data_IF_277861673337
#
_entry.id   IF_277861673337
#
_cell.length_a   1.000
_cell.length_b   1.000
_cell.length_c   1.000
_cell.angle_alpha   90.00
_cell.angle_beta   90.00
_cell.angle_gamma   90.00
#
_symmetry.space_group_name_H-M   'P 1'
#
loop_
_entity.id
_entity.type
_entity.pdbx_description
1 polymer ?
#
# COMPACT_ATOMS: atom_id res chain seq x y z
N UNK A 1 -10.43 -8.56 -15.88
CA UNK A 1 -8.71 -9.03 -15.35
C UNK A 1 -8.06 -7.62 -14.91
N UNK A 2 -8.46 -7.56 -13.66
CA UNK A 2 -7.55 -6.34 -13.12
C UNK A 2 -6.38 -6.60 -13.21
N UNK A 3 -5.12 -6.22 -14.27
CA UNK A 3 -4.09 -6.11 -14.28
C UNK A 3 -3.14 -5.00 -13.40
N UNK A 4 -2.22 -5.58 -12.27
CA UNK A 4 -1.88 -4.98 -11.59
C UNK A 4 -1.27 -3.42 -11.69
N UNK A 5 -1.29 -2.08 -12.04
CA UNK A 5 -0.77 -1.08 -12.79
C UNK A 5 -0.16 -0.41 -12.20
N UNK A 6 -0.41 -0.87 -10.36
CA UNK A 6 0.03 -0.05 -9.21
C UNK A 6 1.48 0.00 -9.00
N UNK A 7 2.59 -0.76 -9.70
CA UNK A 7 4.25 -0.93 -9.48
C UNK A 7 4.74 -0.11 -10.18
N UNK A 8 4.09 -0.03 -11.61
CA UNK A 8 4.69 0.70 -12.82
C UNK A 8 4.42 2.76 -12.80
N UNK A 9 3.47 2.60 -11.57
CA UNK A 9 2.97 3.77 -11.25
C UNK A 9 4.01 4.53 -10.26
N UNK A 10 4.39 3.34 -9.32
CA UNK A 10 5.10 3.64 -8.28
C UNK A 10 7.08 3.96 -8.35
N UNK A 11 7.43 3.26 -9.64
CA UNK A 11 8.64 2.91 -10.29
C UNK A 11 8.58 4.83 -10.87
N UNK A 12 7.59 4.72 -11.75
CA UNK A 12 7.47 6.34 -12.53
C UNK A 12 7.82 7.48 -11.95
N UNK A 13 6.76 7.51 -10.68
CA UNK A 13 7.09 8.23 -9.69
C UNK A 13 8.11 8.88 -9.08
N UNK A 14 8.83 7.24 -8.84
CA UNK A 14 10.05 7.07 -7.58
C UNK A 14 11.15 7.47 -8.49
N UNK A 15 11.48 7.34 -9.99
CA UNK A 15 12.52 8.07 -10.62
C UNK A 15 12.03 9.24 -10.97
N UNK A 16 10.80 9.56 -11.02
CA UNK A 16 10.84 11.33 -11.39
C UNK A 16 11.16 12.06 -10.24
N UNK A 17 10.71 11.73 -9.30
CA UNK A 17 11.05 12.12 -7.90
C UNK A 17 12.49 12.18 -7.33
N UNK A 18 13.20 10.98 -7.85
CA UNK A 18 14.65 11.01 -7.55
C UNK A 18 15.78 11.86 -8.53
N UNK A 19 14.75 12.51 -9.82
CA UNK A 19 15.31 13.06 -10.48
C UNK A 19 14.90 14.52 -10.19
N UNK A 20 13.56 15.11 -9.41
CA UNK A 20 13.23 16.23 -9.42
C UNK A 20 13.46 17.02 -8.08
N UNK A 21 13.96 16.27 -6.66
CA UNK A 21 13.65 16.55 -5.41
C UNK A 21 14.85 15.81 -4.32
N UNK A 22 15.58 16.60 -4.41
CA UNK A 22 16.38 16.22 -3.28
C UNK A 22 16.00 16.10 -1.80
N UNK A 23 15.34 15.23 -1.49
CA UNK A 23 14.60 14.56 -0.12
C UNK A 23 14.39 13.26 -0.34
N UNK A 24 15.02 12.87 0.94
CA UNK A 24 16.16 11.46 1.36
C UNK A 24 14.52 11.23 1.60
N UNK A 25 13.59 10.26 1.24
CA UNK A 25 12.49 9.51 2.24
C UNK A 25 12.99 8.16 1.92
N UNK A 26 13.03 7.27 2.86
CA UNK A 26 13.68 5.94 2.86
C UNK A 26 12.83 4.79 1.98
N UNK A 27 14.24 4.25 1.39
CA UNK A 27 14.36 3.23 0.26
C UNK A 27 12.87 2.31 0.94
N UNK A 28 12.02 2.29 -0.09
CA UNK A 28 11.53 0.63 -0.01
C UNK A 28 12.72 -0.21 -0.87
N UNK A 29 12.53 -1.32 0.36
CA UNK A 29 13.57 -2.73 0.14
C UNK A 29 12.99 -2.79 -1.48
N UNK A 30 14.11 -2.86 -2.39
CA UNK A 30 14.40 -2.96 -3.99
C UNK A 30 13.59 -4.32 -4.13
N UNK A 31 12.08 -4.54 -4.52
CA UNK A 31 11.43 -5.64 -4.83
C UNK A 31 12.23 -6.72 -5.40
N UNK A 32 13.00 -7.64 -5.62
CA UNK A 32 13.76 -8.75 -6.45
C UNK A 32 12.74 -8.62 -7.60
N UNK A 33 11.31 -8.51 -7.43
CA UNK A 33 10.05 -9.24 -8.47
C UNK A 33 10.06 -7.41 -9.64
N UNK A 34 10.69 -6.33 -8.77
CA UNK A 34 10.98 -5.05 -9.48
C UNK A 34 11.82 -5.62 -10.75
N UNK A 35 13.29 -6.04 -10.00
CA UNK A 35 14.32 -6.06 -10.82
C UNK A 35 14.04 -7.30 -12.06
N UNK A 36 13.35 -8.14 -11.76
CA UNK A 36 12.63 -8.96 -12.97
C UNK A 36 12.35 -8.79 -13.75
N UNK A 37 10.97 -7.89 -13.34
CA UNK A 37 10.41 -6.96 -14.48
C UNK A 37 11.34 -5.66 -15.44
N UNK A 38 12.49 -5.69 -14.93
CA UNK A 38 13.28 -4.65 -15.87
C UNK A 38 14.24 -5.69 -16.47
N UNK A 39 14.59 -6.45 -15.85
CA UNK A 39 15.40 -7.66 -16.85
C UNK A 39 14.63 -8.26 -17.38
N UNK A 40 13.50 -8.41 -17.86
CA UNK A 40 12.85 -9.42 -18.74
C UNK A 40 12.46 -7.91 -19.94
N UNK A 41 12.38 -7.14 -19.75
CA UNK A 41 12.22 -6.23 -20.89
C UNK A 41 13.57 -5.88 -21.49
N UNK A 42 15.01 -5.59 -20.66
CA UNK A 42 16.30 -6.10 -21.06
C UNK A 42 16.54 -7.25 -22.18
N UNK A 43 15.76 -8.29 -22.04
CA UNK A 43 15.91 -9.24 -22.47
C UNK A 43 15.06 -9.30 -23.53
N UNK A 44 13.54 -8.69 -23.63
CA UNK A 44 13.01 -9.17 -24.89
C UNK A 44 13.59 -8.02 -25.96
N UNK A 45 13.92 -7.32 -25.44
CA UNK A 45 14.94 -5.63 -26.34
C UNK A 45 15.92 -6.32 -27.06
N UNK A 46 16.86 -7.25 -26.01
CA UNK A 46 18.15 -8.26 -26.97
C UNK A 46 17.74 -9.37 -27.63
N UNK A 47 16.34 -10.14 -27.86
CA UNK A 47 15.89 -10.59 -28.27
C UNK A 47 15.13 -9.96 -29.61
N UNK A 48 14.69 -8.66 -29.50
CA UNK A 48 13.94 -8.08 -30.32
C UNK A 48 15.13 -7.72 -31.37
N UNK A 49 16.43 -7.29 -30.93
CA UNK A 49 17.65 -6.81 -31.58
C UNK A 49 17.96 -7.76 -32.76
N UNK A 50 18.16 -9.06 -32.45
CA UNK A 50 18.44 -10.46 -33.34
C UNK A 50 17.94 -9.89 -35.12
N UNK A 51 16.81 -10.16 -34.90
CA UNK A 51 16.13 -9.74 -36.30
C UNK A 51 16.71 -8.57 -36.99
N UNK A 52 17.00 -7.29 -36.35
CA UNK A 52 17.44 -6.24 -36.46
C UNK A 52 18.39 -6.14 -37.18
N UNK A 53 19.63 -7.17 -36.61
CA UNK A 53 21.01 -7.16 -36.99
C UNK A 53 21.13 -8.36 -37.92
N UNK A 54 20.56 -8.71 -37.80
CA UNK A 54 20.46 -10.73 -39.14
C UNK A 54 19.76 -10.19 -40.35
N UNK A 55 18.50 -9.65 -40.55
CA UNK A 55 17.71 -9.36 -41.32
C UNK A 55 17.45 -8.50 -41.67
N UNK A 56 18.09 -7.32 -41.66
CA UNK A 56 17.58 -5.80 -41.60
C UNK A 56 16.10 -5.37 -41.06
N UNK A 57 15.43 -6.17 -40.53
CA UNK A 57 14.15 -6.01 -40.27
C UNK A 57 14.19 -5.17 -38.98
N UNK A 58 13.53 -3.56 -38.70
CA UNK A 58 13.66 -3.07 -37.83
C UNK A 58 11.98 -3.02 -37.07
N UNK A 59 11.33 -3.62 -37.27
CA UNK A 59 9.85 -4.12 -37.42
C UNK A 59 9.47 -4.51 -35.97
N UNK A 60 10.29 -5.71 -36.09
CA UNK A 60 10.35 -6.44 -34.25
C UNK A 60 10.60 -5.29 -33.13
N UNK A 61 11.93 -5.03 -33.41
CA UNK A 61 12.28 -4.10 -32.43
C UNK A 61 11.79 -2.98 -31.78
N UNK A 62 10.95 -1.93 -33.11
CA UNK A 62 10.32 -0.60 -32.99
C UNK A 62 8.99 -1.58 -32.61
N UNK A 63 8.25 -1.98 -32.51
CA UNK A 63 7.00 -2.75 -31.72
C UNK A 63 7.02 -3.23 -30.40
N UNK A 64 8.52 -3.97 -30.45
CA UNK A 64 8.88 -4.33 -29.08
C UNK A 64 8.98 -2.84 -28.24
N UNK A 65 9.83 -2.09 -28.45
CA UNK A 65 10.22 -0.61 -27.70
C UNK A 65 8.95 -0.51 -27.43
N UNK A 66 8.37 -0.54 -28.48
CA UNK A 66 7.45 0.91 -28.30
C UNK A 66 6.54 0.20 -27.61
N UNK A 67 5.96 -0.89 -27.04
CA UNK A 67 5.15 -1.68 -26.62
C UNK A 67 5.55 -1.43 -24.92
N UNK A 68 7.02 -1.82 -24.90
CA UNK A 68 7.78 -1.41 -23.54
C UNK A 68 7.33 -0.61 -22.94
N UNK A 69 7.45 0.86 -24.12
CA UNK A 69 6.78 2.17 -23.54
C UNK A 69 5.72 2.56 -23.30
N UNK A 70 4.89 2.40 -24.13
CA UNK A 70 3.70 2.18 -23.87
C UNK A 70 3.63 1.43 -22.46
N UNK A 71 3.77 0.45 -22.04
CA UNK A 71 2.57 -0.41 -20.96
C UNK A 71 3.61 0.33 -19.76
N UNK A 72 4.96 1.13 -19.36
CA UNK A 72 5.75 1.89 -18.62
C UNK A 72 4.34 3.14 -18.34
N UNK A 73 4.38 3.73 -19.34
CA UNK A 73 3.31 4.66 -19.51
C UNK A 73 1.79 4.57 -18.79
N UNK A 74 1.22 3.81 -19.57
CA UNK A 74 0.40 3.60 -18.91
C UNK A 74 0.40 3.01 -17.71
N UNK A 75 1.37 2.24 -16.88
CA UNK A 75 1.47 1.93 -15.70
C UNK A 75 2.08 3.45 -14.85
N UNK A 76 2.96 4.29 -15.56
CA UNK A 76 2.74 5.67 -14.49
C UNK A 76 2.10 6.75 -14.22
N UNK A 77 0.77 6.47 -14.87
CA UNK A 77 -0.47 7.44 -14.35
C UNK A 77 -0.77 7.26 -13.06
N UNK A 78 -0.81 8.33 -13.05
CA UNK A 78 -0.87 8.88 -11.48
C UNK A 78 -2.11 8.65 -10.80
N UNK A 79 -3.20 8.55 -11.56
CA UNK A 79 -4.53 7.81 -11.39
C UNK A 79 -4.61 6.41 -10.56
N UNK A 80 -3.65 5.47 -11.42
CA UNK A 80 -3.42 3.90 -10.10
C UNK A 80 -3.18 4.19 -8.47
N UNK A 81 -2.33 5.00 -8.84
CA UNK A 81 -1.65 5.12 -7.24
C UNK A 81 -3.03 5.79 -6.52
N UNK A 82 -3.47 6.79 -6.76
CA UNK A 82 -4.94 7.69 -6.14
C UNK A 82 -5.85 6.81 -5.88
N UNK A 83 -6.12 6.01 -6.99
CA UNK A 83 -7.01 5.11 -6.83
C UNK A 83 -7.17 3.63 -5.91
N UNK A 84 -6.05 3.29 -6.39
CA UNK A 84 -5.65 2.14 -5.27
C UNK A 84 -4.99 2.60 -3.84
N UNK A 85 -4.79 3.60 -3.24
CA UNK A 85 -3.91 4.03 -2.02
C UNK A 85 -4.67 5.66 -1.91
N UNK A 86 -6.05 5.18 -1.70
CA UNK A 86 -6.41 6.96 -1.20
C UNK A 86 -6.89 6.71 0.30
N UNK A 87 -5.90 6.92 0.92
CA UNK A 87 -6.08 6.56 2.31
C UNK A 87 -4.88 7.42 3.46
N UNK A 88 -5.76 7.78 4.10
CA UNK A 88 -4.86 8.81 5.23
C UNK A 88 -3.72 7.89 5.77
N UNK A 89 -2.52 8.67 5.91
CA UNK A 89 -1.51 7.66 6.30
C UNK A 89 -1.20 8.44 7.61
N UNK A 90 -0.39 7.25 8.45
CA UNK A 90 -0.39 7.26 9.88
C UNK A 90 -1.18 7.02 10.90
N UNK A 91 -2.07 6.30 10.72
CA UNK A 91 -3.01 6.01 11.97
C UNK A 91 -2.85 5.21 13.14
N UNK A 92 -3.33 5.23 13.69
CA UNK A 92 -3.46 4.16 15.22
C UNK A 92 -4.66 3.15 15.55
N UNK A 93 -5.74 3.45 14.41
CA UNK A 93 -6.71 2.34 14.31
C UNK A 93 -6.37 1.22 14.56
N UNK A 94 -6.65 0.29 15.21
CA UNK A 94 -6.83 -1.04 15.64
C UNK A 94 -7.32 -1.95 14.60
N UNK A 95 -7.36 -2.47 13.57
CA UNK A 95 -8.33 -3.21 12.20
C UNK A 95 -8.72 -4.94 12.78
N UNK A 96 -9.63 -5.32 13.08
CA UNK A 96 -9.41 -6.60 13.08
C UNK A 96 -9.84 -7.27 11.48
N UNK A 97 -8.67 -7.84 10.51
CA UNK A 97 -9.52 -8.28 9.70
C UNK A 97 -10.06 -9.63 9.44
N UNK A 98 -11.15 -10.14 8.78
CA UNK A 98 -12.02 -11.57 8.67
C UNK A 98 -11.75 -12.23 7.75
N UNK A 99 -11.81 -13.04 7.40
CA UNK A 99 -11.83 -14.44 5.65
C UNK A 99 -13.49 -14.20 5.69
N UNK A 100 -14.45 -13.85 6.34
CA UNK A 100 -15.62 -13.55 6.16
C UNK A 100 -16.21 -14.00 7.50
N UNK A 101 -17.70 -14.62 7.12
CA UNK A 101 -18.79 -14.95 8.34
C UNK A 101 -18.45 -16.71 8.15
N UNK A 102 -18.07 -16.99 9.99
CA UNK A 102 -17.90 -18.29 9.54
C UNK A 102 -16.27 -18.70 9.80
N UNK A 103 -15.75 -17.52 9.63
CA UNK A 103 -14.13 -17.50 9.81
C UNK A 103 -13.48 -17.90 11.43
N UNK A 104 -12.61 -19.23 11.03
CA UNK A 104 -12.14 -19.18 12.65
C UNK A 104 -10.72 -18.54 13.12
N UNK A 105 -10.70 -17.75 12.16
CA UNK A 105 -9.15 -17.13 11.95
C UNK A 105 -9.59 -15.14 11.93
N UNK A 106 -8.54 -14.41 12.38
CA UNK A 106 -8.60 -13.16 12.71
C UNK A 106 -7.69 -13.13 12.31
N UNK A 107 -7.29 -11.77 11.93
CA UNK A 107 -5.41 -11.40 12.09
C UNK A 107 -6.18 -9.90 12.87
N UNK A 108 -5.26 -9.64 13.86
CA UNK A 108 -5.58 -8.10 14.38
C UNK A 108 -4.56 -7.13 13.95
N UNK A 109 -4.83 -6.07 13.31
CA UNK A 109 -3.42 -5.26 13.42
C UNK A 109 -3.92 -4.03 14.39
N UNK A 110 -2.90 -4.02 15.13
CA UNK A 110 -2.65 -2.34 16.13
C UNK A 110 -1.86 -1.09 15.69
N UNK A 111 -2.21 0.01 15.46
CA UNK A 111 -1.60 1.13 14.53
C UNK A 111 -0.88 1.93 15.26
N UNK A 112 0.52 1.96 15.20
CA UNK A 112 1.66 2.19 15.55
C UNK A 112 1.75 3.52 14.72
N UNK A 113 0.58 4.32 14.71
CA UNK A 113 0.85 5.55 14.01
C UNK A 113 1.89 5.77 12.73
N UNK A 114 2.13 4.67 12.01
CA UNK A 114 2.23 4.01 10.87
C UNK A 114 2.06 3.38 9.77
N UNK A 115 1.70 3.73 9.14
CA UNK A 115 0.96 2.94 7.60
C UNK A 115 0.21 3.27 7.02
N UNK A 116 -0.72 2.58 6.66
CA UNK A 116 -1.79 3.21 5.88
C UNK A 116 -3.48 2.86 6.84
N UNK A 117 -4.16 3.73 6.29
CA UNK A 117 -5.76 3.30 6.80
C UNK A 117 -6.80 2.80 6.21
N UNK A 118 -6.54 1.27 6.93
CA UNK A 118 -7.68 -0.06 6.08
C UNK A 118 -8.77 0.13 5.85
N UNK A 119 -9.28 1.46 7.08
CA UNK A 119 -11.03 1.31 6.58
C UNK A 119 -11.04 2.56 5.38
N UNK A 120 -10.13 3.29 5.38
CA UNK A 120 -10.28 3.82 4.07
C UNK A 120 -10.36 3.24 2.60
N UNK A 121 -9.20 2.30 3.27
CA UNK A 121 -8.79 1.72 2.12
C UNK A 121 -9.75 0.26 1.60
N UNK A 122 -10.90 -0.10 2.72
CA UNK A 122 -11.61 -0.86 2.71
C UNK A 122 -12.99 0.04 2.07
N UNK A 123 -12.88 1.21 2.63
CA UNK A 123 -14.27 1.98 1.97
C UNK A 123 -13.96 2.28 0.34
N UNK A 124 -14.41 1.63 -0.47
CA UNK A 124 -14.14 2.18 -2.14
C UNK A 124 -14.32 3.56 -1.88
N UNK A 125 -13.83 4.06 -3.23
CA UNK A 125 -13.77 5.26 -3.26
C UNK A 125 -15.47 6.48 -3.88
N UNK A 126 -15.61 6.56 -2.25
CA UNK A 126 -17.40 6.72 -2.14
C UNK A 126 -17.53 8.45 -1.47
N UNK A 127 -16.03 8.74 -1.84
CA UNK A 127 -15.93 10.26 -1.09
C UNK A 127 -15.28 11.10 -2.66
N UNK A 128 -14.42 10.41 -3.56
CA UNK A 128 -14.23 10.55 -4.71
C UNK A 128 -15.49 11.37 -5.42
N UNK A 129 -16.04 12.51 -5.23
CA UNK A 129 -17.08 13.16 -5.98
C UNK A 129 -16.00 13.64 -7.10
N UNK A 130 -16.53 13.36 -8.26
CA UNK A 130 -16.34 13.68 -9.37
C UNK A 130 -14.66 13.58 -10.24
N UNK A 131 -13.62 13.20 -9.21
CA UNK A 131 -12.03 13.65 -9.97
C UNK A 131 -11.79 12.90 -10.76
N UNK A 132 -11.90 12.11 -11.59
CA UNK A 132 -11.35 11.55 -12.60
C UNK A 132 -10.85 13.19 -13.29
N UNK A 133 -9.64 13.48 -13.06
CA UNK A 133 -8.92 14.52 -13.88
C UNK A 133 -9.28 14.32 -15.35
N UNK A 134 -9.80 15.07 -15.89
CA UNK A 134 -9.56 15.48 -17.84
C UNK A 134 -8.71 15.27 -18.63
N UNK A 135 -7.60 15.48 -17.71
CA UNK A 135 -6.31 15.24 -18.23
C UNK A 135 -5.84 13.65 -18.45
N UNK A 136 -6.89 12.80 -17.03
CA UNK A 136 -5.95 11.52 -17.11
C UNK A 136 -7.36 10.92 -17.77
N UNK A 137 -8.30 10.84 -18.16
CA UNK A 137 -8.91 10.26 -19.54
C UNK A 137 -8.78 10.52 -20.55
N UNK A 138 -8.29 11.72 -21.30
CA UNK A 138 -7.65 12.20 -21.94
C UNK A 138 -6.45 11.42 -22.61
N UNK A 139 -5.70 10.92 -21.51
CA UNK A 139 -4.41 10.56 -21.79
C UNK A 139 -4.48 8.80 -21.99
N UNK A 140 -5.63 8.26 -21.21
CA UNK A 140 -6.31 6.86 -21.34
C UNK A 140 -7.17 6.89 -22.75
N UNK A 141 -7.35 7.92 -23.22
CA UNK A 141 -7.67 7.94 -24.65
C UNK A 141 -6.60 7.85 -25.86
N UNK A 142 -6.02 8.92 -25.90
CA UNK A 142 -4.04 8.41 -26.41
C UNK A 142 -3.86 7.45 -26.67
N UNK A 143 -3.98 6.94 -25.03
CA UNK A 143 -3.12 5.45 -24.89
C UNK A 143 -3.56 4.64 -25.56
N UNK A 144 -4.96 4.69 -25.33
CA UNK A 144 -5.45 3.15 -25.76
C UNK A 144 -5.30 3.38 -27.54
N UNK A 145 -5.31 4.69 -28.05
CA UNK A 145 -5.10 4.81 -29.66
C UNK A 145 -4.03 4.03 -29.79
N UNK A 146 -2.53 4.69 -29.33
CA UNK A 146 -1.43 3.80 -29.29
C UNK A 146 -1.33 3.08 -29.52
N UNK A 147 -1.90 2.40 -28.56
CA UNK A 147 -2.10 0.61 -28.17
C UNK A 147 -2.79 -0.10 -29.47
N UNK A 148 -3.89 0.49 -30.01
CA UNK A 148 -4.76 0.16 -31.26
C UNK A 148 -3.77 0.25 -32.54
N UNK A 149 -3.08 1.22 -32.48
CA UNK A 149 -2.07 1.68 -33.37
C UNK A 149 -1.15 0.46 -33.76
N UNK A 150 -0.56 0.63 -32.64
CA UNK A 150 0.72 -0.89 -32.05
C UNK A 150 0.33 -2.05 -32.68
N UNK A 151 -0.61 -2.39 -32.30
CA UNK A 151 -1.54 -3.79 -32.39
C UNK A 151 -1.74 -3.78 -34.23
N UNK A 152 -2.02 -2.78 -34.53
CA UNK A 152 -2.04 -2.71 -36.07
C UNK A 152 -1.10 -2.84 -36.74
N UNK A 153 0.11 -2.26 -36.14
CA UNK A 153 1.32 -2.13 -37.02
C UNK A 153 2.21 -3.51 -36.79
N UNK A 154 1.74 -4.10 -35.68
CA UNK A 154 2.34 -5.47 -35.73
C UNK A 154 1.00 -6.56 -36.06
N UNK A 155 0.34 -6.37 -36.27
CA UNK A 155 -0.47 -7.43 -37.51
C UNK A 155 -0.11 -7.15 -38.91
N UNK A 156 0.38 -6.17 -38.98
CA UNK A 156 1.05 -6.18 -40.75
C UNK A 156 2.29 -6.46 -41.07
N UNK A 157 3.05 -6.80 -39.72
CA UNK A 157 4.22 -8.03 -39.70
C UNK A 157 4.50 -8.97 -40.95
N UNK A 158 4.77 -9.40 -41.78
CA UNK A 158 4.62 -10.79 -42.55
C UNK A 158 5.51 -11.45 -42.32
N UNK A 159 7.24 -10.79 -41.81
CA UNK A 159 8.31 -11.36 -41.85
C UNK A 159 9.00 -11.46 -40.56
N UNK A 160 9.45 -12.89 -40.26
CA UNK A 160 9.95 -13.12 -39.09
C UNK A 160 9.20 -13.04 -38.01
N UNK A 161 7.86 -13.21 -38.28
CA UNK A 161 6.81 -13.12 -36.87
C UNK A 161 6.94 -14.16 -35.49
N UNK A 162 7.64 -15.01 -35.83
CA UNK A 162 8.18 -16.01 -34.93
C UNK A 162 9.40 -15.47 -33.83
N UNK A 163 9.88 -14.14 -34.06
CA UNK A 163 10.81 -13.44 -33.06
C UNK A 163 9.53 -12.82 -31.97
N UNK A 164 8.30 -12.35 -32.45
CA UNK A 164 7.25 -11.39 -31.89
C UNK A 164 6.59 -12.56 -31.45
N UNK A 165 5.98 -13.62 -31.21
CA UNK A 165 5.40 -14.31 -30.69
C UNK A 165 6.86 -15.07 -29.13
N UNK A 166 7.72 -15.29 -29.88
CA UNK A 166 8.39 -15.66 -28.84
C UNK A 166 8.76 -14.24 -27.86
N UNK A 167 9.31 -13.32 -28.31
CA UNK A 167 8.51 -11.97 -27.31
C UNK A 167 7.68 -11.64 -26.23
N UNK A 168 6.69 -12.01 -26.96
CA UNK A 168 5.52 -11.84 -26.36
C UNK A 168 4.92 -12.69 -25.72
N UNK A 169 5.49 -14.26 -25.93
CA UNK A 169 5.24 -15.33 -25.07
C UNK A 169 5.59 -15.35 -23.36
N UNK A 170 7.49 -14.86 -23.98
CA UNK A 170 8.27 -14.68 -22.67
C UNK A 170 7.75 -13.68 -22.20
N UNK A 171 7.02 -12.29 -22.01
CA UNK A 171 6.64 -11.09 -21.65
C UNK A 171 5.43 -11.77 -20.69
N UNK A 172 4.52 -12.90 -21.15
CA UNK A 172 3.45 -13.17 -20.96
C UNK A 172 3.55 -14.25 -20.05
N UNK A 173 4.80 -15.00 -19.93
CA UNK A 173 5.21 -15.81 -18.82
C UNK A 173 5.62 -15.20 -17.99
N UNK A 174 6.69 -14.08 -17.94
CA UNK A 174 7.07 -12.96 -16.69
C UNK A 174 5.71 -12.51 -16.00
N UNK A 175 4.52 -12.39 -16.46
CA UNK A 175 3.58 -11.53 -16.05
C UNK A 175 2.87 -12.84 -15.34
N UNK A 176 2.99 -13.71 -15.51
CA UNK A 176 2.35 -14.82 -14.58
C UNK A 176 2.97 -15.05 -13.02
N UNK A 177 4.42 -14.70 -13.40
CA UNK A 177 5.31 -15.47 -12.50
C UNK A 177 4.99 -13.89 -11.56
N UNK A 178 5.23 -12.93 -12.02
CA UNK A 178 5.31 -11.97 -11.08
C UNK A 178 3.78 -11.75 -10.17
N UNK A 179 2.62 -12.29 -10.58
CA UNK A 179 1.44 -12.22 -10.46
C UNK A 179 1.48 -13.38 -9.26
N UNK A 180 2.04 -13.93 -9.15
CA UNK A 180 2.30 -15.40 -9.16
C UNK A 180 2.93 -15.14 -7.22
N UNK A 181 4.16 -14.73 -7.97
CA UNK A 181 4.95 -14.28 -6.61
C UNK A 181 4.15 -13.67 -4.88
N UNK A 182 4.92 -14.13 -4.38
CA UNK A 182 4.43 -13.12 -2.64
C UNK A 182 4.83 -12.37 -2.61
N UNK A 183 4.29 -11.21 -2.43
CA UNK A 183 5.12 -9.98 -1.91
C UNK A 183 5.16 -10.23 -0.51
N UNK A 184 5.51 -9.46 0.64
CA UNK A 184 5.56 -9.16 1.62
C UNK A 184 4.63 -7.62 2.36
N UNK A 185 4.11 -7.40 3.22
CA UNK A 185 3.20 -6.31 3.28
C UNK A 185 4.12 -4.89 3.52
N UNK A 186 5.69 -5.18 3.65
CA UNK A 186 6.27 -4.03 3.45
C UNK A 186 6.16 -3.13 2.06
N UNK A 187 5.83 -4.26 1.07
CA UNK A 187 6.77 -3.35 -0.73
C UNK A 187 4.80 -3.02 -0.63
N UNK A 188 3.70 -3.40 -0.07
CA UNK A 188 2.69 -2.42 -0.06
C UNK A 188 2.62 -1.37 0.58
N UNK A 189 3.62 -0.89 1.51
CA UNK A 189 3.23 0.58 2.44
C UNK A 189 2.56 -0.19 3.96
N UNK A 190 2.83 -1.03 4.37
CA UNK A 190 1.98 -1.84 5.43
C UNK A 190 2.83 -2.79 6.10
N UNK A 191 3.91 -1.74 7.04
CA UNK A 191 4.95 -2.59 7.20
C UNK A 191 4.38 -3.49 9.09
N UNK A 192 4.41 -4.88 8.56
CA UNK A 192 3.66 -5.29 10.26
C UNK A 192 4.66 -6.54 10.71
N UNK A 193 4.86 -5.92 11.81
CA UNK A 193 5.56 -6.97 12.72
C UNK A 193 4.80 -7.86 13.61
N UNK A 194 5.19 -8.95 13.20
CA UNK A 194 4.25 -10.41 14.05
C UNK A 194 4.92 -10.24 15.49
N UNK A 195 3.86 -10.08 16.58
CA UNK A 195 3.62 -9.98 18.35
C UNK A 195 3.50 -11.31 18.83
N UNK A 196 2.39 -12.06 17.97
CA UNK A 196 1.73 -13.01 18.80
C UNK A 196 0.58 -13.71 18.49
N UNK A 197 0.21 -15.11 18.22
CA UNK A 197 -0.59 -15.85 18.28
C UNK A 197 -1.83 -16.14 19.22
N UNK A 198 -2.90 -15.85 19.33
CA UNK A 198 -3.79 -16.74 20.39
C UNK A 198 -4.53 -17.40 19.76
N UNK A 199 -5.21 -18.56 20.80
CA UNK A 199 -5.74 -19.32 20.32
C UNK A 199 -5.95 -20.79 21.09
N UNK A 200 -7.36 -20.60 21.38
CA UNK A 200 -7.77 -21.79 21.98
C UNK A 200 -8.99 -22.51 22.24
N UNK A 201 -8.96 -23.53 22.62
CA UNK A 201 -10.55 -24.51 22.07
C UNK A 201 -11.20 -23.49 22.27
N UNK A 202 -11.89 -22.92 22.96
CA UNK A 202 -13.06 -22.60 22.79
C UNK A 202 -13.41 -21.22 22.71
N UNK A 203 -14.14 -20.34 21.31
CA UNK A 203 -14.56 -19.36 21.24
C UNK A 203 -14.41 -18.07 22.29
N UNK A 204 -15.29 -18.24 23.48
CA UNK A 204 -15.45 -17.26 24.19
C UNK A 204 -14.22 -17.34 24.84
N UNK A 205 -13.33 -18.48 25.30
CA UNK A 205 -12.13 -18.54 26.10
C UNK A 205 -10.87 -17.56 25.13
N UNK A 206 -10.62 -18.08 23.99
CA UNK A 206 -10.27 -16.58 23.37
C UNK A 206 -10.64 -15.92 23.13
N UNK A 207 -11.86 -15.63 23.00
CA UNK A 207 -11.92 -13.42 23.28
C UNK A 207 -11.62 -13.17 24.82
N UNK A 208 -11.79 -14.02 25.73
CA UNK A 208 -11.25 -13.63 26.68
C UNK A 208 -9.99 -12.79 26.66
N UNK A 209 -9.10 -14.52 26.70
CA UNK A 209 -7.51 -14.17 25.93
C UNK A 209 -6.99 -12.83 25.37
N UNK A 210 -7.85 -12.45 24.44
CA UNK A 210 -7.17 -11.55 23.40
C UNK A 210 -7.90 -10.01 24.38
N UNK A 211 -9.43 -10.64 24.78
CA UNK A 211 -9.14 -9.27 25.81
C UNK A 211 -8.25 -8.80 27.02
N UNK A 212 -7.96 -9.77 27.51
CA UNK A 212 -6.42 -9.84 28.54
C UNK A 212 -5.13 -8.92 27.99
N UNK A 213 -5.36 -9.66 26.61
CA UNK A 213 -3.95 -9.31 25.98
C UNK A 213 -3.79 -7.91 25.41
N UNK A 214 -5.24 -7.36 24.58
CA UNK A 214 -5.76 -6.03 24.20
C UNK A 214 -7.00 -5.70 24.47
N UNK A 215 -6.84 -4.79 25.49
CA UNK A 215 -8.58 -4.37 26.16
C UNK A 215 -9.24 -3.78 24.68
N UNK A 216 -10.48 -3.67 24.71
CA UNK A 216 -11.32 -3.54 24.05
C UNK A 216 -11.14 -4.30 22.62
N UNK A 217 -10.47 -5.07 22.52
CA UNK A 217 -10.29 -5.31 20.95
C UNK A 217 -11.05 -7.30 21.04
N UNK A 218 -11.23 -8.03 22.10
CA UNK A 218 -11.53 -9.02 22.39
C UNK A 218 -13.18 -8.84 22.43
N UNK A 219 -13.75 -7.89 23.03
CA UNK A 219 -15.29 -7.23 23.17
C UNK A 219 -15.64 -6.96 21.55
N UNK A 220 -14.74 -6.12 20.68
CA UNK A 220 -15.49 -5.87 19.40
C UNK A 220 -15.38 -6.84 18.31
N UNK A 221 -15.01 -7.87 18.91
CA UNK A 221 -14.79 -9.18 17.70
C UNK A 221 -15.88 -9.80 18.43
N UNK A 222 -16.71 -9.97 19.56
CA UNK A 222 -17.10 -10.80 20.29
C UNK A 222 -18.84 -11.06 18.97
N UNK A 223 -19.26 -9.45 18.93
CA UNK A 223 -20.59 -10.00 17.76
C UNK A 223 -20.44 -10.85 16.55
N UNK A 224 -19.34 -10.66 16.11
CA UNK A 224 -18.47 -11.12 14.62
C UNK A 224 -18.80 -13.04 15.12
N UNK A 225 -17.86 -13.39 16.08
CA UNK A 225 -17.70 -14.83 16.07
C UNK A 225 -18.78 -15.78 17.21
N UNK A 226 -19.78 -14.73 18.04
CA UNK A 226 -20.36 -15.05 18.98
C UNK A 226 -21.25 -14.19 19.28
N UNK A 227 -22.94 -14.50 18.00
CA UNK A 227 -23.38 -13.60 18.55
C UNK A 227 -24.70 -14.19 18.99
N UNK A 228 -24.67 -15.28 19.73
CA UNK A 228 -25.36 -15.73 20.37
C UNK A 228 -25.54 -14.51 22.31
N UNK A 229 -26.65 -15.07 22.44
CA UNK A 229 -26.47 -14.79 23.92
C UNK A 229 -26.02 -15.31 24.79
N UNK A 230 -25.11 -14.35 25.64
CA UNK A 230 -23.96 -15.25 26.61
C UNK A 230 -24.98 -15.18 27.81
N UNK A 231 -24.11 -15.89 28.75
CA UNK A 231 -24.89 -17.04 29.74
C UNK A 231 -24.36 -15.64 30.55
N UNK A 232 -25.03 -15.88 32.02
CA UNK A 232 -24.78 -14.47 32.94
C UNK A 232 -23.25 -14.80 33.75
N UNK A 233 -23.07 -15.89 33.72
CA UNK A 233 -20.85 -15.95 34.23
C UNK A 233 -20.29 -15.15 33.15
N UNK A 234 -20.64 -15.17 31.87
CA UNK A 234 -19.62 -14.75 30.76
C UNK A 234 -19.93 -13.16 30.56
N UNK A 235 -21.80 -12.85 31.27
CA UNK A 235 -21.40 -11.34 31.01
C UNK A 235 -21.17 -10.86 32.15
N UNK A 236 -21.03 -11.21 33.60
CA UNK A 236 -20.33 -10.66 34.51
C UNK A 236 -18.57 -10.61 34.20
N UNK A 237 -18.15 -11.80 33.92
CA UNK A 237 -16.40 -11.49 33.06
C UNK A 237 -16.48 -10.50 32.37
N UNK A 238 -17.39 -9.84 31.08
CA UNK A 238 -17.45 -9.09 30.37
C UNK A 238 -17.53 -7.88 31.11
N UNK A 239 -18.34 -7.78 32.18
CA UNK A 239 -18.36 -6.61 32.77
C UNK A 239 -17.04 -6.24 33.81
N UNK A 240 -16.71 -6.89 34.28
CA UNK A 240 -15.20 -6.58 34.88
C UNK A 240 -14.23 -6.75 34.01
N UNK A 241 -14.01 -7.38 33.07
CA UNK A 241 -12.69 -6.46 31.67
C UNK A 241 -12.82 -5.36 31.23
N UNK A 242 -14.74 -4.78 30.88
CA UNK A 242 -14.98 -3.07 30.84
C UNK A 242 -14.35 -2.14 32.01
N UNK A 243 -14.65 -2.79 32.58
CA UNK A 243 -14.29 -1.60 34.02
C UNK A 243 -12.82 -1.58 33.95
N UNK A 244 -12.18 -2.48 33.82
CA UNK A 244 -10.64 -2.99 33.68
C UNK A 244 -10.14 -2.04 32.56
N UNK A 245 -10.69 -1.81 31.28
CA UNK A 245 -10.33 -1.06 30.04
C UNK A 245 -10.46 0.20 30.65
N UNK A 246 -12.10 0.96 31.30
CA UNK A 246 -12.41 1.91 31.32
C UNK A 246 -11.03 2.31 32.00
N UNK A 247 -10.66 1.74 33.31
CA UNK A 247 -9.72 2.17 34.48
C UNK A 247 -8.29 2.61 33.59
N UNK A 248 -7.93 1.77 32.65
CA UNK A 248 -6.79 1.90 31.75
C UNK A 248 -6.81 3.41 30.76
N UNK A 249 -8.21 3.48 30.01
CA UNK A 249 -8.23 4.51 29.41
C UNK A 249 -8.26 5.71 30.02
N UNK A 250 -9.04 5.56 30.97
CA UNK A 250 -8.76 6.85 32.16
C UNK A 250 -7.16 7.40 32.71
N UNK A 251 -6.38 6.00 32.78
CA UNK A 251 -5.18 6.16 33.04
C UNK A 251 -4.51 6.84 32.15
N UNK A 252 -4.45 6.01 30.80
CA UNK A 252 -3.87 7.37 29.78
C UNK A 252 -4.06 8.30 29.11
N UNK A 253 -5.26 8.49 29.48
CA UNK A 253 -5.71 10.00 29.50
C UNK A 253 -5.26 10.87 30.24
N UNK A 254 -4.87 10.31 31.20
CA UNK A 254 -4.53 11.28 32.48
C UNK A 254 -2.84 11.57 32.21
N UNK A 255 -1.86 10.68 31.91
CA UNK A 255 -0.48 10.46 31.53
C UNK A 255 -0.50 11.66 30.47
N UNK A 256 -1.68 11.34 29.10
CA UNK A 256 -1.33 12.28 28.24
C UNK A 256 -1.47 13.49 28.65
N UNK A 257 -2.49 13.52 29.06
CA UNK A 257 -2.52 15.23 29.40
C UNK A 257 -1.66 15.58 30.29
N UNK A 258 -0.65 14.71 31.06
CA UNK A 258 0.11 15.76 32.29
C UNK A 258 1.43 15.81 31.21
N UNK A 259 2.11 14.47 30.59
CA UNK A 259 2.89 14.95 29.58
C UNK A 259 3.06 16.10 28.65
N UNK A 260 1.28 16.37 28.05
CA UNK A 260 1.54 17.49 27.35
C UNK A 260 1.26 18.92 28.14
N UNK A 261 1.21 18.98 29.26
CA UNK A 261 1.46 19.89 30.11
C UNK A 261 2.69 20.46 30.68
N UNK A 262 3.66 19.16 30.58
CA UNK A 262 4.74 18.92 31.04
C UNK A 262 5.91 20.29 29.24
N UNK A 263 5.32 19.23 28.24
CA UNK A 263 6.14 19.76 27.13
C UNK A 263 5.57 21.17 26.71
N UNK A 264 4.15 21.84 26.73
CA UNK A 264 3.66 23.04 27.08
C UNK A 264 4.53 24.09 27.29
N UNK A 265 5.14 23.94 29.43
CA UNK A 265 5.93 24.45 29.71
C UNK A 265 6.90 24.50 29.55
N UNK A 266 7.73 23.43 29.29
CA UNK A 266 9.09 23.58 28.47
C UNK A 266 9.23 24.47 27.29
N UNK A 267 8.01 24.08 26.19
CA UNK A 267 8.52 24.99 25.47
C UNK A 267 8.12 26.74 25.38
N UNK A 268 7.06 27.05 26.85
CA UNK A 268 6.92 27.98 26.86
C UNK A 268 8.00 28.89 27.61
N UNK A 269 8.93 27.94 28.24
CA UNK A 269 10.10 28.50 29.16
C UNK A 269 11.17 28.47 28.04
N UNK A 270 11.31 27.83 27.08
CA UNK A 270 11.98 28.32 25.80
C UNK A 270 11.81 29.41 25.06
N UNK A 271 10.61 29.62 24.78
CA UNK A 271 10.36 30.98 23.88
C UNK A 271 10.47 32.40 25.46
N UNK A 272 10.32 32.29 26.02
CA UNK A 272 10.84 33.46 27.34
C UNK A 272 11.89 33.48 27.54
N UNK A 273 12.92 32.05 27.71
CA UNK A 273 14.37 32.34 27.83
C UNK A 273 15.21 32.90 26.33
N UNK A 274 14.39 32.57 25.16
CA UNK A 274 15.15 33.35 23.94
C UNK A 274 14.73 34.91 23.98
N UNK A 275 13.34 35.23 24.60
CA UNK A 275 12.96 36.78 24.82
C UNK A 275 14.05 37.59 25.38
N UNK A 276 14.20 36.92 26.58
CA UNK A 276 14.92 37.40 27.47
C UNK A 276 16.68 37.83 27.08
N UNK A 277 17.49 36.50 26.07
CA UNK A 277 18.57 36.88 25.75
C UNK A 277 18.23 38.07 24.52
N UNK A 278 17.12 37.64 23.62
CA UNK A 278 17.54 39.29 22.73
C UNK A 278 17.14 40.70 23.54
N UNK A 279 15.99 40.55 24.68
CA UNK A 279 16.09 41.96 25.49
C UNK A 279 17.50 42.41 26.14
N UNK A 280 18.67 41.90 26.04
CA UNK A 280 19.57 42.22 27.26
C UNK A 280 20.86 42.37 26.02
N UNK A 281 20.70 41.99 24.64
CA UNK A 281 21.72 42.31 23.48
C UNK A 281 21.44 43.45 22.75
N UNK A 282 20.41 44.50 23.70
CA UNK A 282 19.82 45.70 23.09
C UNK A 282 20.81 46.96 23.36
N UNK A 283 21.33 47.52 22.04
CA UNK A 283 22.42 48.61 21.82
C UNK A 283 22.40 49.38 23.19
N UNK A 284 23.18 50.07 23.82
CA UNK A 284 23.75 51.39 24.62
C UNK A 284 24.18 51.80 23.42
#
# INVERSE_FOLDING_TARGET
MAFSFGWVAYAVTTVVSAVGENRLMPLPDCDWIYMIGFATSIVQLGIAAIPCGVYGDWGILLVTASGIVLSFATGALAQWKREKWACRHNTEKTVVLTKGNGSQHAIVIIGDNKGLDFEDLATGPVTLGNSASSQTRFALIVLAALWILLLITAASLHQNTWFLLAVGGIGMLQNIFVAGARRTPKDFGVPLVFEAVIAEPKVMDTLFAVEKAYPRVGRSMRETFFPASLHPKEKERWEEFEMVADALDESMKSDGERNGNINAKASDKQSHMQEAYTEKDGPE
#
